data_IF_915693729565
#
_entry.id   IF_915693729565
#
_cell.length_a   1.000
_cell.length_b   1.000
_cell.length_c   1.000
_cell.angle_alpha   90.00
_cell.angle_beta   90.00
_cell.angle_gamma   90.00
#
_symmetry.space_group_name_H-M   'P 1'
#
loop_
_entity.id
_entity.type
_entity.pdbx_description
1 polymer ?
#
# COMPACT_ATOMS: atom_id res chain seq x y z
N UNK A 1 3.79 -3.04 16.64
CA UNK A 1 3.65 -4.39 16.70
C UNK A 1 3.45 -4.25 15.22
N UNK A 2 3.90 -5.26 14.33
CA UNK A 2 3.75 -5.18 13.01
C UNK A 2 2.31 -5.07 12.66
N UNK A 3 1.72 -4.22 12.03
CA UNK A 3 0.27 -4.60 11.70
C UNK A 3 0.12 -5.31 10.38
N UNK A 4 -0.93 -5.73 10.15
CA UNK A 4 -1.24 -7.08 8.82
C UNK A 4 -1.78 -6.28 8.29
N UNK A 5 -1.27 -6.19 6.78
CA UNK A 5 -2.27 -5.32 5.14
C UNK A 5 -3.69 -6.28 5.37
N UNK A 6 -4.42 -5.67 5.97
CA UNK A 6 -5.73 -5.33 5.95
C UNK A 6 -6.26 -5.29 4.25
N UNK A 7 -6.44 -6.67 4.12
CA UNK A 7 -7.18 -6.40 2.75
C UNK A 7 -8.70 -6.32 2.98
N UNK A 8 -9.09 -5.05 2.51
CA UNK A 8 -10.07 -4.12 3.08
C UNK A 8 -11.06 -5.37 2.24
N UNK A 9 -12.46 -5.86 2.85
CA UNK A 9 -12.75 -6.85 2.13
C UNK A 9 -13.76 -5.92 1.46
N UNK A 10 -14.38 -6.03 0.44
CA UNK A 10 -14.70 -5.22 -0.38
C UNK A 10 -15.52 -4.35 0.56
N UNK A 11 -15.90 -3.14 0.81
CA UNK A 11 -16.39 -2.34 1.31
C UNK A 11 -17.19 -1.50 0.29
N UNK A 12 -18.40 -1.83 -0.08
CA UNK A 12 -19.33 -1.17 -0.39
C UNK A 12 -19.45 0.24 -0.33
N UNK A 13 -18.04 1.02 -0.77
CA UNK A 13 -18.54 2.18 -1.06
C UNK A 13 -18.57 1.94 -2.37
N UNK A 14 -19.70 2.92 -2.89
CA UNK A 14 -19.96 3.17 -4.74
C UNK A 14 -18.85 3.58 -5.49
N UNK A 15 -17.73 2.79 -5.64
CA UNK A 15 -16.56 3.06 -6.36
C UNK A 15 -16.30 2.20 -6.97
N UNK A 16 -15.91 1.46 -8.71
CA UNK A 16 -15.63 0.79 -9.43
C UNK A 16 -14.58 0.85 -9.30
N UNK A 17 -13.96 -0.46 -8.45
CA UNK A 17 -12.60 -0.37 -8.93
C UNK A 17 -11.92 -0.77 -10.01
N UNK A 18 -12.48 -1.43 -10.81
CA UNK A 18 -12.11 -2.18 -11.89
C UNK A 18 -12.54 -1.11 -13.11
N UNK A 19 -13.64 -0.21 -12.80
CA UNK A 19 -13.62 1.10 -13.34
C UNK A 19 -12.40 2.25 -13.25
N UNK A 20 -11.48 2.40 -11.96
CA UNK A 20 -10.39 3.27 -11.80
C UNK A 20 -9.23 2.54 -12.26
N UNK A 21 -9.04 1.29 -12.45
CA UNK A 21 -7.86 0.51 -12.41
C UNK A 21 -8.23 -0.71 -13.17
N UNK A 22 -8.71 -0.27 -14.82
CA UNK A 22 -8.86 -1.48 -15.48
C UNK A 22 -7.40 -2.56 -15.37
N UNK A 23 -7.85 -4.10 -15.53
CA UNK A 23 -7.12 -5.01 -15.99
C UNK A 23 -5.74 -4.60 -16.32
N UNK A 24 -5.73 -3.86 -17.86
CA UNK A 24 -4.31 -2.93 -18.92
C UNK A 24 -3.98 -1.78 -17.97
N UNK A 25 -4.27 -1.27 -16.86
CA UNK A 25 -3.57 -0.08 -15.69
C UNK A 25 -1.99 -0.33 -15.50
N UNK A 26 -1.37 0.35 -16.19
CA UNK A 26 0.28 0.02 -15.70
C UNK A 26 0.52 0.01 -14.22
N UNK A 27 -0.21 0.23 -13.29
CA UNK A 27 -0.19 -0.04 -12.23
C UNK A 27 -0.17 -1.52 -11.64
N UNK A 28 -1.03 -2.29 -12.40
CA UNK A 28 -1.30 -3.37 -12.04
C UNK A 28 0.24 -4.46 -12.26
N UNK A 29 0.82 -4.30 -13.24
CA UNK A 29 2.38 -4.93 -13.08
C UNK A 29 3.55 -4.23 -12.06
N UNK A 30 3.16 -3.19 -11.81
CA UNK A 30 4.33 -2.61 -11.06
C UNK A 30 3.81 -3.06 -9.48
N UNK A 31 2.56 -3.03 -8.98
CA UNK A 31 2.04 -3.65 -7.88
C UNK A 31 2.83 -5.09 -7.62
N UNK A 32 2.71 -5.62 -8.45
CA UNK A 32 3.13 -7.12 -8.58
C UNK A 32 4.31 -7.10 -8.50
N UNK A 33 5.31 -6.58 -8.97
CA UNK A 33 6.81 -6.07 -8.61
C UNK A 33 7.24 -5.78 -7.16
N UNK A 34 6.39 -4.39 -7.01
CA UNK A 34 6.57 -3.78 -5.30
C UNK A 34 6.40 -5.12 -4.74
N UNK A 35 4.79 -5.73 -4.69
CA UNK A 35 4.62 -6.87 -3.61
C UNK A 35 6.00 -7.49 -3.63
N UNK A 36 6.50 -8.41 -4.96
CA UNK A 36 7.23 -9.01 -4.45
C UNK A 36 8.86 -8.87 -4.00
N UNK A 37 9.06 -7.21 -4.15
CA UNK A 37 10.23 -6.58 -3.47
C UNK A 37 9.92 -6.90 -1.98
N UNK A 38 8.50 -6.17 -1.59
CA UNK A 38 8.32 -6.07 -0.19
C UNK A 38 8.17 -7.28 0.78
N UNK A 39 7.88 -8.43 0.26
CA UNK A 39 7.71 -9.83 0.33
C UNK A 39 8.92 -10.36 0.99
N UNK A 40 9.91 -9.80 -0.14
CA UNK A 40 11.56 -10.66 -0.12
C UNK A 40 12.29 -9.79 1.35
N UNK A 41 11.72 -8.27 1.91
CA UNK A 41 11.93 -7.51 2.58
C UNK A 41 11.21 -7.86 4.24
N UNK A 42 10.54 -8.94 4.05
CA UNK A 42 9.86 -9.30 5.31
C UNK A 42 10.34 -9.73 6.57
N UNK A 43 11.48 -10.16 6.43
CA UNK A 43 12.10 -10.25 7.65
C UNK A 43 12.81 -8.75 8.40
N UNK A 44 13.54 -8.05 7.40
CA UNK A 44 14.15 -6.95 8.15
C UNK A 44 12.64 -6.28 8.87
N UNK A 45 11.72 -5.74 7.96
CA UNK A 45 10.36 -5.66 8.63
C UNK A 45 10.25 -5.81 10.16
N UNK A 46 10.17 -7.12 10.34
CA UNK A 46 9.82 -7.84 11.57
C UNK A 46 11.14 -7.38 12.67
N UNK A 47 12.22 -7.25 12.14
CA UNK A 47 13.19 -6.90 13.13
C UNK A 47 13.31 -5.50 13.15
N UNK A 48 12.75 -5.02 12.16
CA UNK A 48 12.66 -3.33 12.37
C UNK A 48 11.06 -2.83 13.33
N UNK A 49 10.05 -3.49 13.03
CA UNK A 49 8.85 -3.33 13.92
C UNK A 49 8.81 -4.20 15.04
N UNK A 50 9.24 -3.91 16.43
CA UNK A 50 9.05 -4.77 17.47
C UNK A 50 7.43 -4.89 18.07
N UNK A 51 7.57 -6.63 18.62
CA UNK A 51 6.79 -6.90 19.11
C UNK A 51 5.82 -6.67 20.18
N UNK A 52 5.99 -5.06 20.73
CA UNK A 52 5.24 -4.56 21.95
C UNK A 52 4.58 -3.44 21.27
N UNK A 53 3.36 -3.40 21.92
CA UNK A 53 2.97 -1.94 21.21
C UNK A 53 1.67 -2.08 20.71
N UNK A 54 0.61 -1.03 20.41
CA UNK A 54 -0.22 -1.27 19.10
C UNK A 54 -0.04 -1.43 17.89
N UNK A 55 -0.84 -2.21 16.86
CA UNK A 55 -0.49 -2.23 15.73
C UNK A 55 -0.24 -1.18 14.95
N UNK A 56 0.51 -1.29 14.46
CA UNK A 56 1.12 0.23 13.63
C UNK A 56 0.71 -0.26 12.20
N UNK A 57 0.79 0.56 11.44
CA UNK A 57 0.47 0.51 9.78
C UNK A 57 1.58 -0.34 9.32
N UNK A 58 1.04 -1.54 8.43
CA UNK A 58 2.25 -2.15 7.75
C UNK A 58 3.25 -1.27 7.01
N UNK A 59 4.58 -1.34 7.15
CA UNK A 59 5.63 -0.63 6.57
C UNK A 59 5.48 -0.59 4.97
N UNK A 60 4.63 -1.78 4.14
CA UNK A 60 4.21 -2.30 3.03
C UNK A 60 3.15 -0.91 2.58
N UNK A 61 2.06 -0.82 3.24
CA UNK A 61 1.50 -0.13 3.20
C UNK A 61 1.81 1.39 2.52
N UNK A 62 2.55 1.93 3.51
CA UNK A 62 3.76 2.89 3.54
C UNK A 62 4.21 2.93 2.29
N UNK A 63 4.98 2.26 2.26
CA UNK A 63 6.03 2.17 0.75
C UNK A 63 5.47 2.04 -0.33
N UNK A 64 4.07 1.70 -0.60
CA UNK A 64 3.39 1.72 -1.39
C UNK A 64 2.78 2.80 -1.80
N UNK A 65 2.42 3.79 -0.81
CA UNK A 65 1.73 5.14 -0.62
C UNK A 65 2.74 6.17 -0.83
N UNK A 66 4.22 5.97 -0.83
CA UNK A 66 5.21 6.61 -1.30
C UNK A 66 5.49 6.45 -2.85
N UNK A 67 5.71 5.08 -3.03
CA UNK A 67 5.69 4.67 -4.70
C UNK A 67 4.56 5.36 -5.17
N UNK A 68 3.28 5.66 -4.71
CA UNK A 68 2.42 6.27 -5.84
C UNK A 68 2.54 7.59 -5.89
N UNK A 69 3.29 8.13 -4.59
CA UNK A 69 3.09 9.86 -4.77
C UNK A 69 4.64 10.14 -5.52
N UNK A 70 5.65 9.30 -5.25
CA UNK A 70 6.51 9.14 -6.72
C UNK A 70 5.91 9.12 -8.17
N UNK A 71 5.39 8.51 -8.13
CA UNK A 71 4.55 7.91 -9.62
C UNK A 71 3.72 8.91 -10.25
N UNK A 72 2.99 9.73 -9.42
CA UNK A 72 2.12 10.62 -9.73
C UNK A 72 2.28 11.98 -9.72
N UNK A 73 3.52 12.06 -8.58
CA UNK A 73 4.22 13.42 -8.47
C UNK A 73 3.19 13.83 -7.25
N UNK A 74 2.57 13.34 -6.49
CA UNK A 74 1.70 14.00 -5.09
C UNK A 74 2.67 14.28 -4.22
N UNK A 75 2.67 15.52 -3.65
CA UNK A 75 3.47 16.22 -2.37
C UNK A 75 3.48 15.65 -1.38
N UNK A 76 2.28 15.38 -1.26
CA UNK A 76 2.21 15.32 0.86
C UNK A 76 1.12 13.51 0.84
N UNK A 77 1.21 12.88 1.27
CA UNK A 77 0.48 12.09 2.00
C UNK A 77 -1.03 12.14 2.10
N UNK A 78 -1.08 13.19 2.29
CA UNK A 78 -2.63 13.89 3.05
C UNK A 78 -3.33 13.93 1.55
N UNK A 79 -2.44 14.74 0.84
CA UNK A 79 -2.89 15.07 -0.92
C UNK A 79 -3.16 13.50 -1.68
N UNK A 80 -2.14 12.87 -1.58
CA UNK A 80 -2.66 11.34 -1.73
C UNK A 80 -4.20 10.86 -1.42
N UNK A 81 -4.26 10.62 0.07
CA UNK A 81 -5.61 10.35 0.57
C UNK A 81 -6.70 11.29 0.54
N UNK A 82 -6.62 12.55 -0.25
CA UNK A 82 -7.52 13.29 -0.79
C UNK A 82 -8.19 13.03 -1.75
N UNK A 83 -7.20 12.59 -2.60
CA UNK A 83 -7.18 11.72 -4.35
C UNK A 83 -8.00 10.49 -4.28
N UNK A 84 -7.76 10.22 -3.91
CA UNK A 84 -8.31 8.75 -3.70
C UNK A 84 -9.44 8.55 -3.36
#
# INVERSE_FOLDING_TARGET
MRGKPDRQQSMFIVFDLEQRVPDDHPLRPIKRWCDKALAAMSRDFDRAYGRCGPESIPPESLIKCLLLRALFAIPSERRLCEAC
#
